data_IF_777096239243
#
_entry.id   IF_777096239243
#
_cell.length_a   1.000
_cell.length_b   1.000
_cell.length_c   1.000
_cell.angle_alpha   90.00
_cell.angle_beta   90.00
_cell.angle_gamma   90.00
#
_symmetry.space_group_name_H-M   'P 1'
#
loop_
_entity.id
_entity.type
_entity.pdbx_description
1 polymer ?
#
# COMPACT_ATOMS: atom_id res chain seq x y z
N UNK A 1 -8.92 -9.48 -14.35
CA UNK A 1 -8.79 -9.84 -12.62
C UNK A 1 -7.70 -9.02 -12.20
N UNK A 2 -6.60 -9.76 -11.96
CA UNK A 2 -5.48 -9.23 -11.27
C UNK A 2 -4.63 -8.07 -11.38
N UNK A 3 -4.76 -7.87 -12.76
CA UNK A 3 -4.15 -6.80 -13.36
C UNK A 3 -4.83 -5.59 -12.99
N UNK A 4 -6.37 -5.19 -13.27
CA UNK A 4 -7.27 -4.12 -13.23
C UNK A 4 -7.19 -3.51 -11.67
N UNK A 5 -7.29 -4.51 -10.58
CA UNK A 5 -7.34 -3.97 -9.59
C UNK A 5 -6.18 -3.45 -9.39
N UNK A 6 -4.92 -3.94 -9.63
CA UNK A 6 -3.93 -3.15 -8.91
C UNK A 6 -3.28 -1.71 -10.12
N UNK A 7 -4.00 -1.97 -11.28
CA UNK A 7 -4.29 -0.35 -12.09
C UNK A 7 -4.75 0.01 -11.05
N UNK A 8 -5.97 -0.22 -11.08
CA UNK A 8 -6.73 0.88 -9.93
C UNK A 8 -6.31 1.30 -8.82
N UNK A 9 -5.47 0.49 -8.12
CA UNK A 9 -4.79 0.29 -6.63
C UNK A 9 -3.75 2.07 -7.07
N UNK A 10 -2.99 1.55 -7.85
CA UNK A 10 -1.97 2.87 -8.30
C UNK A 10 -2.39 3.91 -8.64
N UNK A 11 -3.51 4.11 -9.58
CA UNK A 11 -4.12 5.45 -9.75
C UNK A 11 -4.56 5.91 -8.31
N UNK A 12 -5.24 5.29 -7.85
CA UNK A 12 -5.58 5.76 -6.35
C UNK A 12 -4.45 6.26 -5.46
N UNK A 13 -3.32 5.25 -5.16
CA UNK A 13 -2.08 5.93 -4.82
C UNK A 13 -1.73 7.26 -5.81
N UNK A 14 -1.39 6.98 -7.02
CA UNK A 14 -1.54 8.37 -7.52
C UNK A 14 -2.30 9.71 -7.35
N UNK A 15 -3.13 9.16 -6.70
CA UNK A 15 -4.10 10.28 -6.83
C UNK A 15 -4.94 10.81 -7.80
N UNK A 16 -5.49 9.75 -8.89
CA UNK A 16 -5.89 10.04 -10.01
C UNK A 16 -8.05 9.61 -9.49
N UNK A 17 -7.70 8.60 -8.92
CA UNK A 17 -8.92 8.36 -7.94
C UNK A 17 -8.95 8.72 -7.04
N UNK A 18 -9.88 9.56 -6.08
CA UNK A 18 -10.10 9.92 -4.72
C UNK A 18 -9.85 8.93 -4.07
N UNK A 19 -8.95 8.85 -2.79
CA UNK A 19 -8.92 8.01 -1.97
C UNK A 19 -10.04 7.39 -1.04
N UNK A 20 -11.38 8.65 -0.67
CA UNK A 20 -12.36 8.11 -0.29
C UNK A 20 -13.42 7.30 -0.79
N UNK A 21 -13.60 7.60 -2.50
CA UNK A 21 -14.22 6.74 -3.41
C UNK A 21 -13.51 5.83 -3.50
N UNK A 22 -12.43 5.42 -2.60
CA UNK A 22 -11.75 4.00 -2.70
C UNK A 22 -12.01 3.18 -1.86
N UNK A 23 -11.93 3.69 -0.65
CA UNK A 23 -12.14 3.77 0.83
C UNK A 23 -13.78 3.24 0.77
N UNK A 24 -14.42 3.98 0.63
CA UNK A 24 -16.48 3.37 0.39
C UNK A 24 -16.34 2.29 -0.76
N UNK A 25 -15.78 2.16 -1.72
CA UNK A 25 -15.60 0.77 -2.38
C UNK A 25 -14.92 -0.46 -1.50
N UNK A 26 -13.46 -0.08 -1.04
CA UNK A 26 -13.30 -1.31 0.32
C UNK A 26 -14.14 -1.54 0.73
N UNK A 27 -15.31 -0.60 1.24
CA UNK A 27 -16.02 -1.06 2.48
C UNK A 27 -17.30 -1.70 2.32
N UNK A 28 -17.28 -1.86 0.56
CA UNK A 28 -18.92 -2.47 0.46
C UNK A 28 -18.39 -4.16 -0.09
N UNK A 29 -16.96 -4.42 -0.52
CA UNK A 29 -16.45 -5.54 -0.52
C UNK A 29 -17.02 -6.31 0.29
N UNK A 30 -17.70 -7.68 -0.29
CA UNK A 30 -17.09 -8.86 0.89
C UNK A 30 -15.84 -8.95 1.59
N UNK A 31 -15.96 -9.86 2.23
CA UNK A 31 -14.23 -10.34 3.22
C UNK A 31 -13.33 -11.16 2.06
N UNK A 32 -13.93 -12.15 1.21
CA UNK A 32 -12.80 -12.51 0.49
C UNK A 32 -12.48 -11.15 -0.73
N UNK A 33 -12.87 -10.54 -1.25
CA UNK A 33 -12.53 -9.87 -1.99
C UNK A 33 -11.69 -8.89 -1.42
N UNK A 34 -11.73 -7.92 -0.15
CA UNK A 34 -11.21 -7.54 0.71
C UNK A 34 -9.99 -7.90 1.27
N UNK A 35 -10.02 -9.15 1.55
CA UNK A 35 -8.70 -9.61 1.78
C UNK A 35 -7.47 -10.14 0.77
N UNK A 36 -8.06 -10.22 -0.54
CA UNK A 36 -7.40 -9.66 -1.80
C UNK A 36 -6.84 -8.98 -2.75
N UNK A 37 -7.37 -7.89 -1.83
CA UNK A 37 -6.82 -6.47 -2.20
C UNK A 37 -5.77 -6.08 -1.73
N UNK A 38 -6.06 -6.01 -0.16
CA UNK A 38 -5.00 -6.23 0.68
C UNK A 38 -3.77 -6.66 0.62
N UNK A 39 -3.69 -8.09 0.38
CA UNK A 39 -2.75 -8.89 -0.21
C UNK A 39 -1.96 -8.30 -1.34
N UNK A 40 -3.19 -8.06 -2.03
CA UNK A 40 -2.37 -7.53 -3.83
C UNK A 40 -1.53 -6.32 -3.27
N UNK A 41 -2.32 -4.82 -2.69
CA UNK A 41 -1.45 -3.58 -1.84
C UNK A 41 -0.01 -4.36 -0.93
N UNK A 42 0.07 -5.58 -0.56
CA UNK A 42 1.09 -6.29 0.44
C UNK A 42 2.19 -6.54 -0.65
N UNK A 43 1.44 -7.60 -2.13
CA UNK A 43 2.12 -7.72 -2.69
C UNK A 43 3.01 -7.01 -3.95
N UNK A 44 2.41 -5.95 -3.91
CA UNK A 44 2.89 -4.60 -4.33
C UNK A 44 4.49 -3.83 -3.63
N UNK A 45 3.96 -3.59 -2.47
CA UNK A 45 5.05 -3.45 -1.41
C UNK A 45 6.27 -3.82 -1.20
N UNK A 46 6.07 -5.31 -1.30
CA UNK A 46 7.05 -6.34 -1.37
C UNK A 46 7.71 -6.13 -2.43
N UNK A 47 7.61 -6.07 -3.87
CA UNK A 47 7.53 -6.24 -4.75
C UNK A 47 8.35 -4.64 -5.45
N UNK A 48 8.69 -3.94 -4.15
CA UNK A 48 9.18 -2.84 -4.37
C UNK A 48 10.49 -2.61 -3.75
N UNK A 49 10.51 -3.83 -3.10
CA UNK A 49 11.79 -4.02 -2.86
C UNK A 49 12.15 -3.39 -1.13
N UNK A 50 11.18 -2.57 -0.57
CA UNK A 50 11.41 -2.31 0.63
C UNK A 50 11.55 -3.17 1.84
N UNK A 51 12.21 -2.85 2.60
CA UNK A 51 12.75 -3.46 3.64
C UNK A 51 12.32 -2.92 4.92
N UNK A 52 12.32 -3.66 6.45
CA UNK A 52 11.95 -2.94 7.79
C UNK A 52 12.68 -1.87 7.99
N UNK A 53 14.15 -1.48 7.28
CA UNK A 53 15.14 -0.72 7.72
C UNK A 53 14.66 0.89 6.82
N UNK A 54 13.41 0.53 6.29
CA UNK A 54 12.92 1.35 5.32
C UNK A 54 12.02 2.08 6.39
N UNK A 55 11.08 1.76 6.81
CA UNK A 55 9.58 1.99 7.46
C UNK A 55 9.95 3.75 7.86
N UNK A 56 11.50 3.78 8.73
CA UNK A 56 11.43 5.50 8.98
C UNK A 56 11.23 6.24 8.10
N UNK A 57 11.58 5.96 7.12
CA UNK A 57 11.50 7.31 6.06
C UNK A 57 10.05 7.11 4.86
N UNK A 58 9.20 6.34 5.36
CA UNK A 58 8.07 5.74 4.27
C UNK A 58 6.73 6.39 5.32
N UNK A 59 6.87 5.56 6.22
CA UNK A 59 5.59 5.27 7.95
C UNK A 59 4.90 6.85 7.80
N UNK A 60 5.59 8.10 8.11
CA UNK A 60 5.35 9.03 8.09
C UNK A 60 4.47 9.87 7.69
N UNK A 61 5.50 10.01 5.99
CA UNK A 61 4.53 10.08 4.90
C UNK A 61 3.17 9.00 4.66
N UNK A 62 3.40 8.09 4.24
CA UNK A 62 2.44 7.38 4.12
C UNK A 62 1.29 7.81 5.32
N UNK A 63 1.23 7.56 6.63
CA UNK A 63 0.54 7.85 7.46
C UNK A 63 -0.15 9.30 7.02
N UNK A 64 0.82 10.49 7.04
CA UNK A 64 -0.03 11.93 6.45
C UNK A 64 -0.85 11.69 5.46
N UNK A 65 -0.59 10.85 4.46
CA UNK A 65 -1.47 10.66 3.17
C UNK A 65 -2.66 10.20 3.47
N UNK A 66 -2.47 8.85 4.52
CA UNK A 66 -3.95 8.01 4.49
C UNK A 66 -4.68 8.43 5.87
N UNK A 67 -4.62 9.80 6.03
CA UNK A 67 -4.95 10.60 7.19
C UNK A 67 -5.24 10.01 8.25
N UNK A 68 -4.23 8.77 8.58
CA UNK A 68 -4.39 8.13 9.84
C UNK A 68 -3.39 8.43 11.41
N UNK A 69 -3.86 8.23 12.51
CA UNK A 69 -3.67 8.68 13.67
C UNK A 69 -2.44 8.13 13.90
N UNK A 70 -1.78 8.55 14.90
CA UNK A 70 -0.47 7.79 15.45
C UNK A 70 -0.73 6.00 15.93
N UNK A 71 -1.81 6.29 16.58
CA UNK A 71 -2.44 5.29 17.33
C UNK A 71 -3.22 4.44 16.93
N UNK A 72 -3.51 4.86 15.27
CA UNK A 72 -3.95 3.30 14.93
C UNK A 72 -3.75 2.14 14.65
N UNK A 73 -4.01 0.87 14.47
CA UNK A 73 -3.21 -0.42 14.81
C UNK A 73 -2.30 -0.51 13.51
N UNK A 74 -2.58 -0.62 12.59
CA UNK A 74 -1.54 -0.58 11.56
C UNK A 74 -0.47 0.20 11.14
N UNK A 75 -0.32 1.64 11.72
CA UNK A 75 0.63 2.17 12.57
C UNK A 75 1.41 1.85 13.31
N UNK A 76 1.07 1.65 14.31
CA UNK A 76 1.63 0.47 15.56
C UNK A 76 2.25 -0.75 15.14
N UNK A 77 1.84 -1.28 14.58
CA UNK A 77 2.37 -2.90 13.92
C UNK A 77 3.76 -2.29 13.32
N UNK A 78 3.94 -1.24 12.19
CA UNK A 78 5.17 -0.91 11.37
C UNK A 78 5.65 -0.04 12.40
N UNK A 79 5.70 0.44 13.47
CA UNK A 79 6.31 0.96 14.43
C UNK A 79 7.14 0.24 15.29
N UNK A 80 6.34 -1.39 15.46
CA UNK A 80 6.91 -2.10 16.54
C UNK A 80 8.29 -3.02 15.53
N UNK A 81 7.85 -3.16 14.43
CA UNK A 81 8.55 -3.39 13.67
C UNK A 81 10.32 -2.86 13.16
N UNK A 82 9.78 -1.37 13.05
CA UNK A 82 10.87 -0.83 13.09
C UNK A 82 11.78 -0.91 14.53
N UNK A 83 11.14 -0.79 15.81
CA UNK A 83 11.58 -0.77 16.79
C UNK A 83 12.22 -1.84 16.98
N UNK A 84 11.99 -2.78 16.88
CA UNK A 84 12.45 -4.23 16.69
C UNK A 84 13.92 -4.65 16.46
N UNK A 85 14.45 -2.95 15.73
CA UNK A 85 15.86 -3.49 15.28
C UNK A 85 15.78 -4.77 14.12
N UNK A 86 14.79 -5.31 14.05
CA UNK A 86 15.52 -6.37 12.94
C UNK A 86 14.88 -5.18 10.97
N UNK A 87 16.34 -5.45 10.49
CA UNK A 87 15.77 -4.51 8.92
C UNK A 87 15.90 -5.40 7.93
N UNK A 88 15.49 -6.36 7.95
CA UNK A 88 15.07 -7.43 6.64
C UNK A 88 13.83 -6.95 6.54
N UNK A 89 13.43 -7.20 4.82
CA UNK A 89 12.44 -7.37 3.93
C UNK A 89 11.53 -8.52 4.39
N UNK A 90 12.06 -9.50 4.93
CA UNK A 90 11.18 -10.79 5.98
C UNK A 90 10.78 -9.74 7.09
N UNK A 91 10.96 -8.86 7.82
CA UNK A 91 10.81 -7.89 8.85
C UNK A 91 9.08 -7.40 8.57
N UNK A 92 9.41 -6.77 7.95
CA UNK A 92 8.47 -5.80 7.09
C UNK A 92 7.50 -6.41 6.55
N UNK A 93 7.47 -7.86 5.86
CA UNK A 93 6.27 -8.41 5.16
C UNK A 93 5.48 -9.29 6.22
N UNK A 94 6.42 -9.39 7.65
CA UNK A 94 5.22 -10.04 8.87
C UNK A 94 4.77 -8.97 8.91
N UNK A 95 5.26 -7.74 9.29
CA UNK A 95 4.42 -7.04 9.97
C UNK A 95 3.13 -6.53 8.83
N UNK A 96 3.71 -6.34 7.58
CA UNK A 96 2.34 -6.40 6.92
C UNK A 96 1.39 -7.02 6.85
N UNK A 97 2.16 -8.65 6.96
CA UNK A 97 1.13 -9.88 6.76
C UNK A 97 -0.18 -9.67 8.04
N UNK A 98 0.28 -9.04 9.45
CA UNK A 98 -0.66 -8.98 10.20
C UNK A 98 -1.85 -8.12 9.64
N UNK A 99 -1.80 -7.25 9.23
CA UNK A 99 -2.91 -6.52 8.50
C UNK A 99 -4.27 -7.27 8.50
N UNK A 100 -4.04 -8.90 7.60
CA UNK A 100 -4.76 -9.25 6.66
C UNK A 100 -6.33 -10.03 8.21
N UNK A 101 -4.92 -9.68 9.55
CA UNK A 101 -6.08 -10.37 10.35
C UNK A 101 -6.38 -9.46 11.84
N UNK A 102 -6.82 -8.11 10.87
CA UNK A 102 -7.25 -7.06 11.90
C UNK A 102 -8.92 -7.60 11.85
N UNK A 103 -9.48 -7.24 12.93
CA UNK A 103 -10.85 -7.04 12.82
C UNK A 103 -11.09 -5.99 11.37
N UNK A 104 -12.26 -6.47 10.57
CA UNK A 104 -13.10 -5.42 9.40
C UNK A 104 -12.56 -4.04 9.87
N UNK A 105 -13.45 -3.36 10.95
CA UNK A 105 -12.61 -2.01 11.15
C UNK A 105 -11.48 -1.47 11.11
N UNK A 106 -10.57 -2.11 11.15
CA UNK A 106 -9.17 -1.98 11.33
C UNK A 106 -8.88 -1.87 9.89
N UNK A 107 -9.36 -3.32 9.62
CA UNK A 107 -8.81 -3.36 7.60
C UNK A 107 -8.64 -1.78 6.94
N UNK A 108 -9.79 -1.42 7.38
CA UNK A 108 -10.15 0.16 6.77
C UNK A 108 -9.03 0.93 6.81
N UNK A 109 -7.90 0.58 7.99
CA UNK A 109 -7.18 1.71 8.01
C UNK A 109 -5.80 0.76 7.57
N UNK A 110 -5.43 -0.40 7.70
CA UNK A 110 -5.19 -1.41 6.44
C UNK A 110 -4.81 -0.68 5.69
N UNK A 111 -5.55 -0.53 4.71
CA UNK A 111 -6.23 -0.06 3.31
C UNK A 111 -5.67 1.16 3.13
N UNK A 112 -5.99 2.11 3.78
CA UNK A 112 -5.58 3.61 3.71
C UNK A 112 -3.95 3.47 4.19
N UNK A 113 -3.43 2.81 4.83
CA UNK A 113 -2.20 2.60 5.17
C UNK A 113 -1.53 2.05 4.06
N UNK A 114 -1.77 1.41 3.81
CA UNK A 114 -1.11 0.53 2.86
C UNK A 114 -0.79 1.36 1.18
N UNK A 115 -2.16 2.05 0.60
CA UNK A 115 -2.01 2.91 -0.35
C UNK A 115 -0.92 4.31 -0.33
N UNK A 116 -1.24 4.79 1.07
CA UNK A 116 0.18 5.89 1.61
C UNK A 116 1.68 5.56 1.21
N UNK A 117 1.40 3.90 1.79
CA UNK A 117 2.67 2.98 1.44
C UNK A 117 3.25 3.27 -0.30
N UNK A 118 2.23 2.73 -0.75
CA UNK A 118 2.50 2.53 -2.15
C UNK A 118 2.36 4.27 -3.01
N UNK A 119 1.79 5.01 -2.40
CA UNK A 119 1.96 6.42 -3.15
C UNK A 119 3.82 6.92 -2.53
N UNK A 120 3.84 6.68 -1.37
CA UNK A 120 5.38 6.66 -1.06
C UNK A 120 6.38 6.39 -2.21
N UNK A 121 6.26 5.11 -2.46
CA UNK A 121 6.95 4.17 -3.30
C UNK A 121 7.05 4.82 -4.35
N UNK A 122 6.01 5.04 -5.22
CA UNK A 122 5.54 5.81 -6.52
C UNK A 122 6.16 6.98 -6.38
N UNK A 123 6.41 7.93 -6.27
CA UNK A 123 7.14 9.36 -5.67
C UNK A 123 8.41 8.99 -5.50
N UNK A 124 9.00 8.28 -4.95
CA UNK A 124 10.71 7.90 -4.75
C UNK A 124 10.75 7.58 -6.12
N UNK A 125 10.18 6.25 -7.03
CA UNK A 125 10.77 5.65 -8.04
C UNK A 125 10.33 6.16 -9.51
N UNK A 126 9.06 7.28 -9.49
CA UNK A 126 9.02 7.75 -10.56
C UNK A 126 9.19 8.54 -11.46
N UNK A 127 10.88 8.35 -11.67
CA UNK A 127 12.36 9.08 -12.45
C UNK A 127 13.12 7.99 -12.61
N UNK A 128 13.16 6.46 -11.76
CA UNK A 128 13.94 5.76 -11.42
C UNK A 128 13.90 4.60 -12.78
N UNK A 129 14.84 4.26 -13.52
CA UNK A 129 15.29 3.55 -14.47
C UNK A 129 14.55 2.21 -14.60
N UNK A 130 13.32 1.85 -13.48
CA UNK A 130 12.88 0.92 -13.59
C UNK A 130 12.03 1.07 -14.00
N UNK A 131 12.23 -0.45 -15.33
CA UNK A 131 10.84 -1.14 -16.33
C UNK A 131 9.44 -1.47 -15.34
N UNK A 132 9.29 -1.02 -14.20
CA UNK A 132 7.93 -1.68 -13.50
C UNK A 132 6.76 -0.85 -14.06
N UNK A 133 5.81 -1.59 -14.10
CA UNK A 133 4.31 -0.29 -15.17
C UNK A 133 4.15 -0.08 -13.77
N UNK A 134 3.91 -0.24 -12.51
CA UNK A 134 3.33 0.62 -11.02
C UNK A 134 4.33 2.11 -10.85
N UNK A 135 4.98 2.11 -11.96
CA UNK A 135 5.67 3.39 -11.25
C UNK A 135 5.56 4.35 -12.79
N UNK A 136 4.78 4.25 -13.54
CA UNK A 136 4.57 4.50 -15.02
C UNK A 136 3.15 5.73 -14.15
N UNK A 137 3.08 7.02 -15.00
CA UNK A 137 2.43 7.91 -14.95
C UNK A 137 1.30 7.49 -15.07
N UNK A 138 -0.22 7.53 -14.62
CA UNK A 138 -1.03 6.88 -15.23
C UNK A 138 -2.21 7.53 -15.82
N UNK A 139 -1.72 9.08 -15.17
CA UNK A 139 -2.80 10.44 -15.54
C UNK A 139 -3.44 10.61 -17.18
N UNK A 140 -2.48 9.70 -17.63
CA UNK A 140 -2.50 9.91 -19.04
C UNK A 140 -3.20 8.30 -19.67
N UNK A 141 -4.12 8.14 -20.31
CA UNK A 141 -4.93 7.06 -21.12
C UNK A 141 -3.92 6.42 -21.86
N UNK A 142 -2.78 5.85 -21.71
CA UNK A 142 -1.93 5.11 -22.17
C UNK A 142 -2.01 3.44 -22.37
N UNK A 143 -2.53 2.66 -23.85
CA UNK A 143 -2.52 1.63 -23.52
C UNK A 143 -1.69 0.89 -23.29
N UNK A 144 -2.24 0.36 -21.59
CA UNK A 144 -1.06 -0.68 -21.46
C UNK A 144 -0.88 -1.67 -21.86
N UNK A 145 0.55 -2.19 -22.45
CA UNK A 145 1.13 -3.25 -22.80
C UNK A 145 0.03 -4.30 -22.20
N UNK A 146 -0.61 -5.45 -23.08
CA UNK A 146 -0.65 -6.79 -22.39
C UNK A 146 0.70 -7.51 -21.90
N UNK A 147 0.55 -7.34 -20.41
CA UNK A 147 1.58 -8.39 -20.25
C UNK A 147 1.22 -10.30 -19.84
#
# INVERSE_FOLDING_TARGET
>A
MKNEIAIYLNKVAQGIIPLNDSLEWFNNLDDEPRIQMLETLIYYIQQSGMSASSIKNFLEPARLFSGLKIGHTPVQILKSVEQSGLMSTSALKVGLYKFLKLPQTEQNQSFLLLIGILNYNFHMKKNSDSRKWWYEDLSQDQNFPEI
#
